data_IF_868097250362
#
_entry.id   IF_868097250362
#
_cell.length_a   1.000
_cell.length_b   1.000
_cell.length_c   1.000
_cell.angle_alpha   90.00
_cell.angle_beta   90.00
_cell.angle_gamma   90.00
#
_symmetry.space_group_name_H-M   'P 1'
#
loop_
_entity.id
_entity.type
_entity.pdbx_description
1 polymer ?
#
# COMPACT_ATOMS: atom_id res chain seq x y z
N UNK A 1 7.89 -15.90 -8.76
CA UNK A 1 6.72 -14.83 -9.70
C UNK A 1 7.34 -13.62 -10.22
N UNK A 2 6.75 -13.28 -11.09
CA UNK A 2 6.99 -12.28 -11.70
C UNK A 2 5.48 -11.35 -11.75
N UNK A 3 5.85 -10.01 -11.09
CA UNK A 3 4.72 -9.03 -11.47
C UNK A 3 5.01 -7.91 -12.10
N UNK A 4 4.55 -7.39 -12.80
CA UNK A 4 4.95 -6.81 -13.49
C UNK A 4 4.55 -4.61 -12.42
N UNK A 5 5.50 -4.01 -12.38
CA UNK A 5 5.15 -3.17 -11.37
C UNK A 5 5.44 -1.68 -12.59
N UNK A 6 4.79 -0.77 -12.56
CA UNK A 6 5.23 0.95 -13.19
C UNK A 6 5.11 1.83 -11.75
N UNK A 7 6.31 2.20 -10.89
CA UNK A 7 6.58 3.07 -10.04
C UNK A 7 6.77 4.35 -10.43
N UNK A 8 6.25 5.82 -10.72
CA UNK A 8 5.64 6.63 -10.69
C UNK A 8 5.87 7.43 -9.18
N UNK A 9 6.71 7.11 -8.28
CA UNK A 9 7.22 7.72 -7.11
C UNK A 9 8.82 8.02 -7.21
N UNK A 10 9.11 8.94 -6.34
CA UNK A 10 10.16 9.07 -5.90
C UNK A 10 10.68 7.94 -5.01
N UNK A 11 10.00 6.88 -5.04
CA UNK A 11 10.67 5.99 -3.68
C UNK A 11 10.91 4.77 -4.73
N UNK A 12 12.16 3.91 -3.86
CA UNK A 12 12.07 2.07 -4.56
C UNK A 12 11.12 1.53 -4.14
N UNK A 13 11.21 0.64 -4.73
CA UNK A 13 10.02 -0.58 -5.18
C UNK A 13 9.59 -1.11 -3.77
N UNK A 14 8.84 -1.77 -3.23
CA UNK A 14 8.07 -2.40 -2.05
C UNK A 14 9.55 -3.36 -1.62
N UNK A 15 9.85 -3.66 -0.92
CA UNK A 15 10.73 -5.16 -0.52
C UNK A 15 10.45 -5.73 0.37
N UNK A 16 10.32 -6.94 0.42
CA UNK A 16 10.81 -7.85 2.22
C UNK A 16 11.47 -7.61 3.11
N UNK A 17 10.99 -6.96 4.38
CA UNK A 17 12.49 -6.33 5.51
C UNK A 17 13.06 -7.39 5.52
N UNK A 18 12.52 -8.56 5.73
CA UNK A 18 13.31 -10.02 5.81
C UNK A 18 12.47 -10.74 5.17
N UNK A 19 13.62 -12.09 5.31
CA UNK A 19 13.11 -13.45 4.39
C UNK A 19 11.70 -14.19 5.20
N UNK A 20 11.34 -13.79 6.10
CA UNK A 20 10.63 -14.09 6.90
C UNK A 20 9.39 -13.02 7.06
N UNK A 21 9.32 -11.98 6.36
CA UNK A 21 8.40 -10.94 5.94
C UNK A 21 7.38 -11.62 5.06
N UNK A 22 5.85 -11.49 5.92
CA UNK A 22 4.54 -11.66 5.05
C UNK A 22 4.33 -10.44 3.73
N UNK A 23 4.96 -9.50 4.46
CA UNK A 23 4.16 -8.37 3.42
C UNK A 23 5.19 -6.93 3.06
N UNK A 24 4.81 -6.43 2.39
CA UNK A 24 6.24 -5.16 2.25
C UNK A 24 4.98 -3.64 2.50
N UNK A 25 5.82 -3.28 2.97
CA UNK A 25 5.48 -1.73 3.35
C UNK A 25 5.73 -0.76 1.73
N UNK A 26 4.18 -0.11 2.21
CA UNK A 26 4.24 1.01 1.02
C UNK A 26 4.41 2.28 1.68
N UNK A 27 4.53 3.28 0.40
CA UNK A 27 4.78 4.66 0.54
C UNK A 27 4.00 5.68 0.32
N UNK A 28 3.92 6.75 0.89
CA UNK A 28 2.75 7.96 0.65
C UNK A 28 3.90 8.54 -0.44
N UNK A 29 3.16 8.70 -1.83
CA UNK A 29 3.85 9.25 -3.00
C UNK A 29 2.91 11.18 -2.87
N UNK A 30 2.96 11.55 -2.04
CA UNK A 30 2.77 13.03 -1.65
C UNK A 30 3.78 14.00 -1.66
N UNK A 31 3.60 15.40 -2.25
CA UNK A 31 4.29 16.27 -2.32
C UNK A 31 4.83 17.18 -1.31
N UNK A 32 3.96 16.96 -0.27
CA UNK A 32 3.68 17.97 0.79
C UNK A 32 3.06 17.18 1.96
N UNK A 33 3.14 17.66 3.01
CA UNK A 33 2.78 17.34 4.67
C UNK A 33 1.26 16.73 4.67
N UNK A 34 0.45 16.03 4.74
CA UNK A 34 -0.47 15.99 4.90
C UNK A 34 -1.01 15.60 6.84
N UNK A 35 -2.25 16.77 6.46
CA UNK A 35 -2.60 17.10 7.95
C UNK A 35 -3.87 15.54 8.15
N UNK A 36 -3.73 14.73 9.21
CA UNK A 36 -5.28 13.90 9.13
C UNK A 36 -5.97 14.34 10.43
N UNK A 37 -7.52 14.90 10.21
CA UNK A 37 -7.75 15.44 11.16
C UNK A 37 -9.03 14.26 11.65
N UNK A 38 -9.48 14.29 12.95
CA UNK A 38 -10.27 13.45 13.95
C UNK A 38 -11.19 12.98 12.80
N UNK A 39 -11.38 11.22 12.90
CA UNK A 39 -12.35 10.80 11.72
C UNK A 39 -12.16 11.58 10.11
N UNK A 40 -11.77 12.18 10.28
CA UNK A 40 -10.83 12.60 8.34
C UNK A 40 -10.39 10.97 7.66
N UNK A 41 -10.72 10.81 6.08
CA UNK A 41 -10.61 10.08 5.34
C UNK A 41 -9.60 10.77 4.19
N UNK A 42 -8.91 10.14 3.61
CA UNK A 42 -8.32 10.79 2.50
C UNK A 42 -7.38 9.01 1.89
N UNK A 43 -7.98 9.02 0.25
CA UNK A 43 -6.57 8.28 -0.24
C UNK A 43 -5.35 8.52 -0.66
N UNK A 44 -4.77 8.34 -0.04
CA UNK A 44 -2.79 8.58 -0.10
C UNK A 44 -2.57 7.85 -1.58
N UNK A 45 -1.86 8.09 -2.08
CA UNK A 45 -1.23 7.20 -3.16
C UNK A 45 0.17 7.51 -3.42
N UNK A 46 0.53 5.67 -3.68
CA UNK A 46 1.78 5.31 -3.92
C UNK A 46 2.41 5.43 -4.48
N UNK A 47 1.68 5.74 -6.08
CA UNK A 47 2.55 5.75 -7.19
C UNK A 47 3.02 4.66 -7.83
N UNK A 48 2.60 3.69 -7.36
CA UNK A 48 2.32 2.16 -7.56
C UNK A 48 1.49 2.00 -8.52
N UNK A 49 1.58 1.08 -9.88
CA UNK A 49 0.57 0.21 -10.81
C UNK A 49 1.27 -0.92 -10.85
N UNK A 50 0.09 -2.18 -10.51
CA UNK A 50 0.68 -3.97 -10.76
C UNK A 50 -0.02 -4.22 -11.40
N UNK A 51 0.68 -5.22 -12.44
CA UNK A 51 -0.06 -6.64 -13.04
C UNK A 51 -0.16 -7.58 -12.30
N UNK A 52 -1.20 -7.85 -11.23
CA UNK A 52 -0.54 -9.06 -11.16
C UNK A 52 -0.90 -10.63 -11.88
N UNK A 53 -0.87 -11.78 -11.78
CA UNK A 53 -0.91 -12.50 -12.45
C UNK A 53 -2.26 -13.38 -11.97
N UNK A 54 -2.77 -14.28 -13.28
CA UNK A 54 -4.42 -14.45 -13.17
C UNK A 54 -4.35 -15.56 -11.57
N UNK A 55 -5.36 -15.84 -10.67
CA UNK A 55 -5.26 -16.36 -9.72
C UNK A 55 -4.68 -15.92 -8.67
N UNK A 56 -4.34 -14.52 -8.69
CA UNK A 56 -3.80 -13.83 -7.34
C UNK A 56 -4.63 -12.57 -6.71
N UNK A 57 -4.32 -12.39 -5.92
CA UNK A 57 -4.87 -10.54 -5.48
C UNK A 57 -3.79 -10.52 -4.43
N UNK A 58 -3.50 -8.71 -4.35
CA UNK A 58 -2.72 -8.12 -3.55
C UNK A 58 -3.76 -7.72 -2.41
N UNK A 59 -3.31 -7.54 -1.15
CA UNK A 59 -3.61 -7.04 -0.13
C UNK A 59 -3.28 -5.89 0.29
N UNK A 60 -3.87 -4.75 0.89
CA UNK A 60 -3.18 -3.62 1.94
C UNK A 60 -4.10 -3.79 3.04
N UNK A 61 -3.60 -3.99 3.49
CA UNK A 61 -3.37 -3.86 5.34
C UNK A 61 -2.71 -2.84 5.74
N UNK A 62 -3.47 -2.65 7.42
CA UNK A 62 -2.80 -1.66 8.08
C UNK A 62 -1.48 -2.13 8.77
N UNK A 63 -0.60 -0.74 8.88
CA UNK A 63 0.72 -1.04 9.34
C UNK A 63 0.36 -1.27 11.64
N UNK A 64 0.23 -1.84 12.00
CA UNK A 64 0.77 -2.47 13.51
C UNK A 64 0.74 -1.12 13.99
N UNK A 65 1.93 -1.04 14.17
CA UNK A 65 2.55 0.20 14.70
C UNK A 65 1.89 2.05 14.60
N UNK A 66 1.22 1.93 13.32
CA UNK A 66 0.70 3.06 13.38
C UNK A 66 -1.21 3.23 13.96
N UNK A 67 -1.63 1.97 13.84
CA UNK A 67 -2.88 1.74 14.58
C UNK A 67 -2.80 1.57 16.01
N UNK A 68 -1.83 1.47 16.54
CA UNK A 68 -2.05 1.23 17.87
C UNK A 68 -1.31 2.93 18.47
N UNK A 69 -0.24 3.10 17.84
CA UNK A 69 0.10 4.52 18.23
C UNK A 69 -0.68 6.13 17.73
N UNK A 70 -0.98 5.90 16.67
CA UNK A 70 -1.95 7.04 16.24
C UNK A 70 -3.42 6.37 16.11
N UNK A 71 -4.37 5.48 16.02
CA UNK A 71 -5.54 5.25 15.66
C UNK A 71 -6.01 5.38 13.92
N UNK A 72 -4.62 5.04 13.75
CA UNK A 72 -4.56 5.26 11.87
C UNK A 72 -4.13 4.09 11.49
N UNK A 73 -5.55 3.62 10.51
CA UNK A 73 -6.16 2.33 9.69
C UNK A 73 -6.07 2.50 8.04
N UNK A 74 -6.24 1.54 7.84
CA UNK A 74 -7.27 1.30 6.23
C UNK A 74 -8.53 1.00 6.26
N UNK A 75 -9.04 1.52 6.04
CA UNK A 75 -10.99 1.72 6.24
C UNK A 75 -11.78 0.70 5.51
N UNK A 76 -10.92 0.53 4.39
CA UNK A 76 -11.44 -0.89 3.58
C UNK A 76 -10.46 -2.03 4.08
N UNK A 77 -9.95 -2.12 4.96
CA UNK A 77 -8.86 -3.29 5.39
C UNK A 77 -9.56 -4.81 5.28
N UNK A 78 -9.24 -5.64 4.73
CA UNK A 78 -8.01 -5.69 3.84
C UNK A 78 -8.78 -5.42 2.33
N UNK A 79 -7.73 -4.02 1.73
CA UNK A 79 -8.36 -3.71 0.55
C UNK A 79 -7.54 -4.36 -0.55
N UNK A 80 -8.82 -5.04 -1.10
CA UNK A 80 -8.48 -6.10 -2.63
C UNK A 80 -7.83 -5.66 -3.64
N UNK A 81 -6.72 -5.80 -3.70
CA UNK A 81 -6.55 -5.44 -5.44
C UNK A 81 -6.42 -6.86 -6.60
N UNK A 82 -7.13 -7.09 -6.99
CA UNK A 82 -7.35 -8.00 -8.05
C UNK A 82 -6.74 -8.05 -9.59
N UNK A 83 -6.57 -9.06 -10.01
CA UNK A 83 -5.70 -9.52 -11.25
C UNK A 83 -5.79 -8.78 -12.68
N UNK A 84 -7.18 -8.18 -12.53
CA UNK A 84 -7.64 -7.49 -13.43
C UNK A 84 -7.41 -5.54 -13.43
N UNK A 85 -7.38 -5.36 -11.58
CA UNK A 85 -6.85 -4.09 -11.72
C UNK A 85 -5.46 -3.33 -12.43
N UNK A 86 -5.54 -2.22 -12.81
CA UNK A 86 -4.45 -1.75 -13.18
C UNK A 86 -4.00 -0.51 -12.54
N UNK A 87 -4.87 0.15 -11.70
CA UNK A 87 -4.90 1.50 -11.52
C UNK A 87 -5.78 2.35 -11.88
#
# INVERSE_FOLDING_TARGET
MAVKIINQSAFPLPQYATEGSSGMDLRANIPEKLVLRSLERVLVPTGLFIELPQGFEAQVRPRSGLAIKQGITCLNTPGTIDSDYRG
#
